data_IF_181362493923
#
_entry.id   IF_181362493923
#
_cell.length_a   1.000
_cell.length_b   1.000
_cell.length_c   1.000
_cell.angle_alpha   90.00
_cell.angle_beta   90.00
_cell.angle_gamma   90.00
#
_symmetry.space_group_name_H-M   'P 1'
#
loop_
_entity.id
_entity.type
_entity.pdbx_description
1 polymer ?
#
# COMPACT_ATOMS: atom_id res chain seq x y z
N UNK A 1 15.66 12.38 20.37
CA UNK A 1 15.38 11.40 18.62
C UNK A 1 15.43 9.94 18.63
N UNK A 2 14.34 9.42 18.48
CA UNK A 2 14.80 7.99 18.16
C UNK A 2 15.07 8.02 16.37
N UNK A 3 15.50 7.25 15.80
CA UNK A 3 16.12 7.68 14.75
C UNK A 3 15.33 7.43 14.01
N UNK A 4 15.07 8.30 12.71
CA UNK A 4 14.22 8.10 11.84
C UNK A 4 14.79 7.49 10.33
N UNK A 5 15.45 6.36 10.92
CA UNK A 5 16.25 5.63 10.33
C UNK A 5 15.51 4.47 9.93
N UNK A 6 14.79 4.22 10.89
CA UNK A 6 13.59 2.96 10.96
C UNK A 6 12.84 2.82 9.81
N UNK A 7 12.05 4.24 9.61
CA UNK A 7 11.25 4.39 8.43
C UNK A 7 11.70 4.61 7.53
N UNK A 8 13.16 5.12 6.91
CA UNK A 8 13.97 5.46 5.88
C UNK A 8 14.50 3.94 5.27
N UNK A 9 14.40 3.45 6.31
CA UNK A 9 14.42 1.90 5.83
C UNK A 9 13.55 1.33 4.85
N UNK A 10 12.51 1.21 5.86
CA UNK A 10 10.77 0.75 5.61
C UNK A 10 10.82 1.32 4.31
N UNK A 11 10.70 2.75 4.14
CA UNK A 11 10.41 3.26 2.52
C UNK A 11 11.10 3.15 1.72
N UNK A 12 12.57 2.75 1.84
CA UNK A 12 13.28 2.08 0.83
C UNK A 12 13.17 0.75 0.59
N UNK A 13 12.58 -0.01 1.70
CA UNK A 13 12.23 -1.51 1.28
C UNK A 13 11.38 -1.59 0.56
N UNK A 14 9.98 -0.49 0.46
CA UNK A 14 8.55 -0.75 0.38
C UNK A 14 9.16 -0.19 -1.41
N UNK A 15 9.83 1.07 -1.81
CA UNK A 15 10.32 1.73 -2.83
C UNK A 15 10.64 0.55 -4.14
N UNK A 16 11.50 -0.27 -3.54
CA UNK A 16 12.30 -1.36 -4.11
C UNK A 16 11.60 -2.24 -4.14
N UNK A 17 10.03 -2.79 -3.85
CA UNK A 17 8.92 -3.85 -4.38
C UNK A 17 8.50 -3.47 -5.28
N UNK A 18 7.95 -1.82 -4.98
CA UNK A 18 7.53 -1.37 -6.20
C UNK A 18 7.63 -1.69 -7.23
N UNK A 19 9.09 -0.56 -7.41
CA UNK A 19 10.07 -0.89 -8.45
C UNK A 19 10.50 -2.50 -9.36
N UNK A 20 10.41 -3.10 -8.21
CA UNK A 20 10.42 -4.84 -8.98
C UNK A 20 9.33 -4.86 -9.91
N UNK A 21 7.82 -4.96 -9.06
CA UNK A 21 6.47 -5.66 -9.11
C UNK A 21 6.38 -4.63 -10.35
N UNK A 22 6.31 -3.11 -10.53
CA UNK A 22 6.25 -2.33 -11.48
C UNK A 22 6.74 -2.90 -12.90
N UNK A 23 7.95 -3.23 -12.71
CA UNK A 23 9.25 -3.51 -13.76
C UNK A 23 8.72 -5.05 -14.64
N UNK A 24 7.78 -5.78 -13.76
CA UNK A 24 7.68 -7.14 -14.11
C UNK A 24 8.48 -8.25 -14.00
N UNK A 25 9.46 -7.91 -12.70
CA UNK A 25 10.64 -8.06 -12.58
C UNK A 25 10.59 -9.64 -11.65
N UNK A 26 9.06 -9.82 -11.27
CA UNK A 26 8.67 -10.74 -10.30
C UNK A 26 7.95 -10.30 -8.58
N UNK A 27 8.07 -11.35 -8.23
CA UNK A 27 7.88 -10.46 -6.44
C UNK A 27 8.73 -9.67 -5.76
N UNK A 28 8.30 -8.64 -5.39
CA UNK A 28 8.73 -7.80 -4.63
C UNK A 28 9.06 -8.25 -3.58
N UNK A 29 8.52 -9.19 -2.48
CA UNK A 29 9.46 -9.84 -1.54
C UNK A 29 10.64 -10.31 -1.90
N UNK A 30 11.09 -11.18 -2.86
CA UNK A 30 12.35 -11.42 -3.54
C UNK A 30 13.28 -10.79 -4.00
N UNK A 31 12.90 -9.39 -4.72
CA UNK A 31 13.38 -8.74 -4.81
C UNK A 31 13.97 -7.42 -3.55
N UNK A 32 13.34 -7.54 -2.26
CA UNK A 32 13.91 -6.97 -1.43
C UNK A 32 14.75 -7.64 -0.41
N UNK A 33 14.23 -9.35 -0.58
CA UNK A 33 15.52 -10.08 0.05
C UNK A 33 16.88 -10.37 -0.47
N UNK A 34 16.97 -9.86 -1.61
CA UNK A 34 17.91 -10.02 -2.28
C UNK A 34 18.75 -8.35 -2.09
N UNK A 35 17.74 -7.07 -2.15
CA UNK A 35 18.41 -5.74 -1.93
C UNK A 35 19.23 -5.77 -0.42
N UNK A 36 18.21 -6.24 0.47
CA UNK A 36 18.67 -6.10 2.07
C UNK A 36 18.55 -7.43 2.52
N UNK A 37 19.48 -8.50 2.43
CA UNK A 37 19.76 -10.00 3.16
C UNK A 37 19.77 -9.54 4.52
N UNK A 38 20.34 -8.56 4.92
CA UNK A 38 19.76 -8.56 6.47
C UNK A 38 18.62 -8.47 7.43
N UNK A 39 17.90 -7.68 6.57
CA UNK A 39 16.74 -7.35 6.94
C UNK A 39 15.69 -8.98 7.22
N UNK A 40 14.92 -9.09 8.63
CA UNK A 40 14.05 -10.23 8.72
C UNK A 40 13.17 -10.55 7.98
N UNK A 41 12.56 -11.50 7.96
CA UNK A 41 11.37 -11.41 6.86
C UNK A 41 10.10 -10.74 7.18
N UNK A 42 9.72 -11.05 8.61
CA UNK A 42 8.61 -10.57 9.33
C UNK A 42 8.70 -8.66 8.66
N UNK A 43 10.00 -8.33 9.29
CA UNK A 43 9.80 -6.56 8.61
C UNK A 43 9.42 -6.49 6.96
N UNK A 44 10.14 -7.96 6.20
CA UNK A 44 9.82 -7.91 4.88
C UNK A 44 8.45 -7.54 4.00
N UNK A 45 7.37 -8.99 5.00
CA UNK A 45 6.08 -8.70 5.26
C UNK A 45 5.21 -7.57 5.54
N UNK A 46 5.48 -7.05 6.26
CA UNK A 46 5.45 -6.09 6.85
C UNK A 46 5.56 -5.05 5.95
N UNK A 47 6.45 -4.89 4.97
CA UNK A 47 6.64 -3.73 4.13
C UNK A 47 5.38 -4.10 2.82
N UNK A 48 5.85 -5.05 2.71
CA UNK A 48 4.56 -5.59 1.65
C UNK A 48 3.19 -5.46 1.93
N UNK A 49 2.70 -5.75 3.04
CA UNK A 49 1.15 -5.80 3.43
C UNK A 49 1.07 -3.98 3.45
N UNK A 50 2.32 -3.41 3.52
CA UNK A 50 2.13 -1.94 3.80
C UNK A 50 2.23 -0.98 2.18
N UNK A 51 2.74 -1.58 1.36
CA UNK A 51 2.67 -1.63 0.20
C UNK A 51 1.55 -1.80 -0.54
N UNK A 52 0.79 -2.84 -0.56
CA UNK A 52 -0.11 -3.34 -1.04
C UNK A 52 -1.77 -2.23 -0.23
N UNK A 53 -1.66 -2.17 0.98
CA UNK A 53 -2.66 -1.39 1.67
C UNK A 53 -2.34 0.29 0.51
N UNK A 54 -1.52 1.00 0.60
CA UNK A 54 -0.87 2.07 0.12
C UNK A 54 -2.32 1.90 -1.99
N UNK A 55 -1.27 0.59 -2.32
CA UNK A 55 -2.03 0.21 -3.53
C UNK A 55 -3.35 0.42 -3.90
N UNK A 56 -4.28 -0.41 -2.70
CA UNK A 56 -5.46 -0.69 -2.46
C UNK A 56 -6.55 1.00 -1.85
N UNK A 57 -5.96 1.45 -0.82
CA UNK A 57 -6.17 3.26 -1.33
C UNK A 57 -6.27 3.83 -2.29
N UNK A 58 -5.38 3.53 -3.74
CA UNK A 58 -5.13 4.22 -4.76
C UNK A 58 -6.23 4.19 -5.23
N UNK A 59 -6.15 2.34 -5.25
CA UNK A 59 -7.30 2.13 -6.36
C UNK A 59 -8.29 2.54 -6.00
N UNK A 60 -8.91 2.69 -4.56
CA UNK A 60 -10.23 3.13 -3.71
C UNK A 60 -10.33 4.61 -4.52
N UNK A 61 -9.40 5.46 -3.91
CA UNK A 61 -9.29 6.85 -4.49
C UNK A 61 -9.41 7.06 -6.24
N UNK A 62 -9.25 5.96 -6.94
CA UNK A 62 -9.26 6.17 -8.22
C UNK A 62 -11.08 5.40 -8.53
N UNK A 63 -11.36 4.56 -7.67
CA UNK A 63 -13.15 4.18 -8.15
C UNK A 63 -13.77 5.45 -7.28
N UNK A 64 -13.69 5.80 -5.97
CA UNK A 64 -14.29 7.31 -5.98
C UNK A 64 -14.43 8.50 -7.35
N UNK A 65 -13.56 8.56 -7.59
CA UNK A 65 -13.43 9.66 -8.56
C UNK A 65 -14.42 9.24 -10.12
N UNK A 66 -14.16 8.22 -10.09
CA UNK A 66 -15.36 7.45 -11.12
C UNK A 66 -16.68 7.53 -11.05
N UNK A 67 -17.10 6.89 -9.44
CA UNK A 67 -18.43 6.59 -9.53
C UNK A 67 -18.50 7.98 -9.29
N UNK A 68 -20.16 8.26 -9.64
CA UNK A 68 -20.19 9.66 -9.10
C UNK A 68 -21.03 9.25 -7.93
N UNK A 69 -20.67 10.38 -7.50
CA UNK A 69 -20.45 10.43 -5.43
C UNK A 69 -21.65 10.47 -5.13
N UNK A 70 -22.96 11.27 -5.88
CA UNK A 70 -24.14 11.07 -5.63
C UNK A 70 -24.83 10.04 -5.65
N UNK A 71 -24.52 8.81 -6.51
CA UNK A 71 -24.79 7.67 -6.34
C UNK A 71 -24.76 6.90 -5.10
N UNK A 72 -23.10 6.99 -4.47
CA UNK A 72 -22.83 6.36 -3.12
C UNK A 72 -23.39 6.79 -2.16
N UNK A 73 -23.47 8.51 -2.29
CA UNK A 73 -24.60 9.21 -1.14
C UNK A 73 -25.72 8.47 -1.17
N UNK A 74 -26.62 8.28 -2.39
CA UNK A 74 -28.04 7.90 -2.23
C UNK A 74 -28.32 6.42 -1.87
N UNK A 75 -27.00 5.40 -1.99
CA UNK A 75 -27.25 4.37 -1.58
C UNK A 75 -26.85 4.25 -0.03
N UNK A 76 -26.02 4.81 0.67
CA UNK A 76 -25.83 4.96 1.45
C UNK A 76 -27.21 5.23 2.62
N UNK A 77 -27.78 6.49 2.10
CA UNK A 77 -28.93 7.05 2.39
C UNK A 77 -30.17 6.11 2.47
N UNK A 78 -30.01 5.28 1.75
CA UNK A 78 -31.17 4.35 1.13
C UNK A 78 -30.97 3.26 2.19
N UNK A 79 -29.64 2.96 3.00
CA UNK A 79 -29.26 1.74 3.55
C UNK A 79 -29.59 2.47 4.91
N UNK A 80 -29.74 3.59 5.31
CA UNK A 80 -30.02 4.25 6.37
C UNK A 80 -28.30 4.67 7.63
N UNK A 81 -27.73 4.59 6.78
CA UNK A 81 -26.39 4.90 7.09
C UNK A 81 -26.24 6.22 6.80
N UNK A 82 -26.71 7.46 7.42
CA UNK A 82 -26.57 8.71 7.71
C UNK A 82 -24.69 8.80 7.34
N UNK A 83 -23.98 9.31 6.64
CA UNK A 83 -22.69 10.08 6.98
C UNK A 83 -22.71 10.73 8.35
N UNK A 84 -22.21 11.14 9.14
CA UNK A 84 -21.74 12.44 9.99
C UNK A 84 -20.87 12.30 9.50
#
# INVERSE_FOLDING_TARGET
>A
MKSNTRKQVEAEIIRTMAEAQDAGLGDGIEAARRAFPGVPDVVLYECWTNLDTQRTEAWWQTIERTIDVEVIRSALQATGQTPT
#
